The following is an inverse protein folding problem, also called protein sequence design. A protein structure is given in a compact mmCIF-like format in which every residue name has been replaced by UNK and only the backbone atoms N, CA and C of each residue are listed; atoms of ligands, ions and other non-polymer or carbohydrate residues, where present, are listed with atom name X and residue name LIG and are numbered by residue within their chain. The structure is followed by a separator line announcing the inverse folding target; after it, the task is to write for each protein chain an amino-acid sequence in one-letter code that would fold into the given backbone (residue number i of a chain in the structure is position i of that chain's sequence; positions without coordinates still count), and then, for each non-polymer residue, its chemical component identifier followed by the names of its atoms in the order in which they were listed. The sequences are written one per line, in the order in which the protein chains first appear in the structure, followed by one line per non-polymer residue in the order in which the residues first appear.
data_IF_026990284433
#
_entry.id   IF_026990284433
#
_cell.length_a   1.000
_cell.length_b   1.000
_cell.length_c   1.000
_cell.angle_alpha   90.00
_cell.angle_beta   90.00
_cell.angle_gamma   90.00
#
_symmetry.space_group_name_H-M   'P 1'
#
loop_
_entity.id
_entity.type
_entity.pdbx_description
1 polymer ?
#
# COMPACT_ATOMS: atom_id res chain seq x y z
N UNK A 1 17.85 16.35 3.43
CA UNK A 1 18.95 15.43 2.94
C UNK A 1 18.85 14.87 1.04
N UNK A 2 19.84 15.27 0.55
CA UNK A 2 20.08 15.00 -0.85
C UNK A 2 19.55 13.62 -0.88
N UNK A 3 18.57 12.94 -1.25
CA UNK A 3 18.36 11.60 -1.97
C UNK A 3 19.38 11.23 -3.30
N UNK A 4 20.08 10.39 -3.05
CA UNK A 4 20.88 9.46 -3.72
C UNK A 4 20.17 9.05 -5.23
N UNK A 5 20.58 9.86 -6.61
CA UNK A 5 19.56 9.19 -7.58
C UNK A 5 19.32 7.74 -7.17
N UNK A 6 18.72 6.22 -7.02
CA UNK A 6 18.54 4.87 -7.34
C UNK A 6 18.67 5.06 -8.42
N UNK A 7 19.44 4.04 -8.89
CA UNK A 7 19.33 3.18 -10.49
C UNK A 7 17.84 2.73 -10.71
N UNK A 8 17.63 3.20 -11.70
CA UNK A 8 15.85 2.84 -12.72
C UNK A 8 16.16 1.32 -12.30
N UNK A 9 15.90 0.27 -11.68
CA UNK A 9 15.73 -1.08 -12.66
C UNK A 9 14.73 -1.39 -13.64
N UNK A 10 15.17 -1.40 -14.50
CA UNK A 10 14.27 -1.66 -15.70
C UNK A 10 14.16 -3.29 -15.75
N UNK A 11 12.99 -3.71 -14.97
CA UNK A 11 12.75 -5.43 -15.05
C UNK A 11 12.34 -5.55 -16.61
N UNK A 12 13.40 -6.41 -17.51
CA UNK A 12 13.12 -6.78 -18.59
C UNK A 12 12.09 -8.02 -18.30
N UNK A 13 11.26 -7.79 -18.53
CA UNK A 13 10.15 -9.53 -18.72
C UNK A 13 9.81 -9.34 -20.00
N UNK A 14 10.21 -10.82 -20.28
CA UNK A 14 8.90 -11.13 -21.64
C UNK A 14 7.55 -11.70 -21.41
N UNK A 15 7.16 -11.13 -20.67
CA UNK A 15 6.03 -10.70 -20.20
C UNK A 15 4.84 -9.67 -20.80
N UNK A 16 4.42 -10.14 -22.13
CA UNK A 16 3.47 -8.58 -22.37
C UNK A 16 2.30 -8.14 -21.07
N UNK A 17 1.96 -9.20 -20.62
CA UNK A 17 1.13 -8.73 -19.32
C UNK A 17 0.87 -9.11 -18.24
N UNK A 18 1.57 -8.44 -17.04
CA UNK A 18 1.47 -9.02 -15.75
C UNK A 18 0.16 -9.30 -15.33
N UNK A 19 -0.04 -10.53 -14.73
CA UNK A 19 -1.41 -10.77 -13.83
C UNK A 19 -0.87 -10.24 -12.84
N UNK A 20 -2.19 -9.60 -12.22
CA UNK A 20 -2.57 -8.81 -11.01
C UNK A 20 -3.66 -9.51 -10.02
N UNK A 21 -2.91 -10.44 -8.62
CA UNK A 21 -4.03 -10.91 -7.86
C UNK A 21 -4.39 -10.17 -7.20
N UNK A 22 -5.70 -9.69 -6.74
CA UNK A 22 -6.43 -9.00 -6.01
C UNK A 22 -7.30 -9.91 -4.93
N UNK A 23 -6.62 -9.81 -3.73
CA UNK A 23 -7.68 -11.09 -2.75
C UNK A 23 -8.31 -9.79 -2.33
N UNK A 24 -9.72 -10.15 -2.43
CA UNK A 24 -10.87 -9.36 -1.74
C UNK A 24 -11.05 -9.63 -0.55
N UNK A 25 -11.33 -9.04 0.97
CA UNK A 25 -12.17 -9.93 1.73
C UNK A 25 -13.62 -9.13 2.25
N UNK A 26 -14.44 -9.67 2.73
CA UNK A 26 -15.43 -9.19 3.28
C UNK A 26 -15.32 -8.04 3.87
N UNK A 27 -15.93 -6.48 2.98
CA UNK A 27 -15.64 -5.43 3.66
C UNK A 27 -15.12 -4.38 3.06
N UNK A 28 -13.73 -5.09 1.75
CA UNK A 28 -12.99 -4.45 1.02
C UNK A 28 -14.44 -3.96 0.08
N UNK A 29 -13.66 -2.27 -0.65
CA UNK A 29 -14.40 -1.97 -1.67
C UNK A 29 -14.16 -1.50 -2.96
N UNK A 30 -12.59 -1.65 -2.80
CA UNK A 30 -11.67 -0.46 -3.41
C UNK A 30 -10.82 -1.47 -4.95
N UNK A 31 -11.47 -3.01 -4.91
CA UNK A 31 -11.22 -4.12 -5.52
C UNK A 31 -11.30 -3.85 -7.26
N UNK A 32 -12.35 -3.38 -7.55
CA UNK A 32 -12.64 -2.68 -9.14
C UNK A 32 -12.04 -1.55 -9.11
N UNK A 33 -11.30 -0.86 -8.57
CA UNK A 33 -11.22 0.57 -8.75
C UNK A 33 -9.13 -0.01 -9.35
N UNK A 34 -9.07 -0.74 -8.44
CA UNK A 34 -7.68 -1.44 -8.47
C UNK A 34 -7.68 -1.89 -9.75
N UNK A 35 -8.30 -2.90 -9.79
CA UNK A 35 -8.43 -3.78 -10.89
C UNK A 35 -8.52 -2.51 -12.39
N UNK A 36 -8.87 -2.07 -12.21
CA UNK A 36 -9.42 -0.79 -13.68
C UNK A 36 -8.22 -0.01 -13.65
N UNK A 37 -7.45 0.53 -12.68
CA UNK A 37 -5.94 0.85 -12.86
C UNK A 37 -4.86 0.47 -13.37
N UNK A 38 -4.76 -1.08 -12.60
CA UNK A 38 -3.83 -1.93 -13.51
C UNK A 38 -4.25 -2.47 -15.06
N UNK A 39 -5.67 -2.38 -15.60
CA UNK A 39 -5.72 -2.80 -16.57
C UNK A 39 -5.73 -1.54 -17.77
N UNK A 40 -5.89 -0.25 -17.00
CA UNK A 40 -5.36 0.70 -17.64
C UNK A 40 -3.81 0.69 -17.82
N UNK A 41 -3.16 0.23 -17.32
CA UNK A 41 -1.71 0.05 -17.17
C UNK A 41 -1.35 -1.08 -18.25
N UNK A 42 -2.29 -2.00 -18.57
CA UNK A 42 -2.05 -3.32 -19.71
C UNK A 42 -1.74 -4.44 -18.70
N UNK A 43 -1.99 -4.43 -17.39
CA UNK A 43 -1.61 -5.75 -16.86
C UNK A 43 -3.43 -6.60 -17.13
N UNK A 44 -2.96 -7.75 -16.46
CA UNK A 44 -4.41 -8.52 -16.34
C UNK A 44 -4.57 -8.79 -14.92
N UNK A 45 -5.55 -8.21 -14.68
CA UNK A 45 -6.52 -8.45 -13.25
C UNK A 45 -7.36 -9.45 -12.97
N UNK A 46 -7.21 -10.20 -11.33
CA UNK A 46 -7.85 -11.19 -11.43
C UNK A 46 -7.94 -10.93 -9.34
N UNK A 47 -9.39 -10.59 -9.49
CA UNK A 47 -10.22 -10.41 -8.60
C UNK A 47 -10.83 -11.84 -8.02
N UNK A 48 -10.26 -11.73 -6.36
CA UNK A 48 -10.60 -13.36 -5.97
C UNK A 48 -11.45 -12.68 -4.64
N UNK A 49 -12.87 -13.43 -4.00
CA UNK A 49 -13.62 -12.61 -3.38
C UNK A 49 -13.86 -14.39 -2.15
N UNK A 50 -12.51 -13.97 -1.12
CA UNK A 50 -12.24 -14.83 0.22
C UNK A 50 -13.73 -15.01 0.43
N UNK A 51 -14.06 -16.24 0.83
CA UNK A 51 -15.61 -17.01 1.14
C UNK A 51 -15.20 -17.68 2.78
N UNK A 52 -15.35 -17.39 3.98
CA UNK A 52 -15.10 -17.58 4.92
C UNK A 52 -16.46 -17.89 5.73
N UNK A 53 -17.43 -18.42 5.17
CA UNK A 53 -19.28 -18.78 5.71
C UNK A 53 -18.53 -20.08 6.50
N UNK A 54 -18.18 -20.82 6.35
CA UNK A 54 -17.41 -22.38 7.25
C UNK A 54 -16.22 -22.63 6.96
N UNK A 55 -15.77 -23.67 8.09
CA UNK A 55 -14.23 -24.74 7.97
C UNK A 55 -14.01 -24.73 6.28
N UNK A 56 -14.86 -25.48 5.57
CA UNK A 56 -14.14 -25.65 4.25
C UNK A 56 -14.14 -24.88 3.30
N UNK A 57 -15.12 -23.88 3.28
CA UNK A 57 -14.59 -22.59 2.73
C UNK A 57 -13.32 -21.82 2.73
N UNK A 58 -13.38 -21.59 3.77
CA UNK A 58 -12.12 -21.09 4.38
C UNK A 58 -10.45 -21.37 3.80
N UNK A 59 -10.92 -23.15 4.34
CA UNK A 59 -10.06 -23.62 3.53
C UNK A 59 -9.64 -24.09 1.70
N UNK A 60 -10.72 -23.96 1.23
CA UNK A 60 -10.75 -23.78 -0.07
C UNK A 60 -10.25 -22.20 -0.38
N UNK A 61 -10.48 -21.33 0.17
CA UNK A 61 -10.22 -20.31 0.11
C UNK A 61 -8.87 -19.72 -0.25
N UNK A 62 -8.09 -20.60 0.84
CA UNK A 62 -7.00 -20.38 1.11
C UNK A 62 -6.01 -21.05 0.17
N UNK A 63 -6.59 -21.63 -0.04
CA UNK A 63 -5.59 -22.70 -1.14
C UNK A 63 -5.40 -22.58 -2.60
N UNK A 64 -6.93 -21.77 -2.97
CA UNK A 64 -7.03 -21.04 -4.34
C UNK A 64 -6.23 -19.89 -4.29
N UNK A 65 -5.88 -19.50 -3.41
CA UNK A 65 -5.75 -17.70 -3.09
C UNK A 65 -3.54 -18.12 -3.47
N UNK A 66 -3.74 -18.96 -2.35
CA UNK A 66 -1.94 -19.48 -2.78
C UNK A 66 -1.68 -19.81 -4.09
N UNK A 67 -2.07 -20.37 -5.04
CA UNK A 67 -2.09 -20.85 -6.50
C UNK A 67 -2.29 -19.82 -6.69
N UNK A 68 -3.07 -19.03 -7.10
CA UNK A 68 -3.59 -17.81 -8.31
C UNK A 68 -2.15 -16.46 -7.65
N UNK A 69 -1.88 -16.81 -6.11
CA UNK A 69 -0.37 -15.94 -5.77
C UNK A 69 0.48 -16.50 -6.68
N UNK A 70 0.99 -18.07 -6.86
CA UNK A 70 2.12 -18.95 -7.51
C UNK A 70 2.18 -18.26 -9.08
N UNK A 71 0.79 -17.65 -9.79
CA UNK A 71 0.72 -17.71 -10.88
C UNK A 71 0.60 -15.87 -11.84
N UNK A 72 0.75 -15.16 -10.22
CA UNK A 72 0.86 -13.52 -10.33
C UNK A 72 2.24 -13.35 -10.42
N UNK A 73 2.29 -12.38 -10.85
CA UNK A 73 3.30 -11.33 -10.66
C UNK A 73 3.44 -9.91 -9.58
N UNK A 74 2.40 -9.85 -9.49
CA UNK A 74 1.38 -8.83 -8.64
C UNK A 74 0.82 -9.06 -7.77
N UNK A 75 0.91 -8.67 -6.09
CA UNK A 75 -0.05 -8.94 -5.53
C UNK A 75 -0.63 -7.11 -5.12
N UNK A 76 -2.06 -7.34 -5.45
CA UNK A 76 -2.65 -5.66 -4.82
C UNK A 76 -3.61 -6.32 -3.76
N UNK A 77 -3.24 -5.84 -2.25
CA UNK A 77 -3.82 -5.64 -1.32
C UNK A 77 -4.50 -4.49 -1.17
N UNK A 78 -5.97 -4.33 -1.64
CA UNK A 78 -6.88 -3.01 -1.95
C UNK A 78 -7.34 -2.66 -0.95
N UNK A 79 -7.94 -1.36 -0.83
CA UNK A 79 -8.38 -0.41 0.25
C UNK A 79 -9.86 -0.77 0.69
N UNK A 80 -10.83 -0.34 1.63
CA UNK A 80 -11.84 -0.72 2.54
C UNK A 80 -11.97 -0.84 3.45
N UNK A 81 -12.51 -1.75 4.24
CA UNK A 81 -13.06 -2.02 5.55
C UNK A 81 -12.76 -3.21 6.03
N UNK A 82 -12.16 -4.21 5.64
CA UNK A 82 -12.09 -5.96 6.10
C UNK A 82 -12.79 -6.00 7.38
N UNK A 83 -13.31 -7.13 7.71
CA UNK A 83 -14.36 -7.98 8.52
C UNK A 83 -15.12 -6.39 9.63
N UNK A 84 -14.97 -5.11 8.67
CA UNK A 84 -15.61 -4.12 9.20
C UNK A 84 -15.02 -3.30 10.19
N UNK A 85 -13.72 -3.57 10.22
CA UNK A 85 -12.90 -2.27 10.50
C UNK A 85 -12.55 -2.12 12.13
N UNK A 86 -12.94 -3.54 12.59
CA UNK A 86 -13.32 -3.96 14.07
C UNK A 86 -12.22 -3.40 15.13
N UNK A 87 -12.58 -3.16 16.51
CA UNK A 87 -12.09 -1.66 17.37
C UNK A 87 -10.41 -2.35 17.48
N UNK A 88 -10.20 -3.73 17.77
CA UNK A 88 -8.42 -3.51 17.73
C UNK A 88 -7.54 -3.50 16.34
N UNK A 89 -8.13 -2.51 15.51
CA UNK A 89 -7.41 -2.07 14.89
C UNK A 89 -7.86 -2.44 12.89
N UNK A 90 -7.65 -2.16 11.96
CA UNK A 90 -8.17 -1.52 10.68
C UNK A 90 -6.63 -2.89 10.14
N UNK A 91 -7.06 -3.50 9.35
CA UNK A 91 -6.25 -4.56 8.54
C UNK A 91 -6.09 -5.55 8.69
N UNK A 92 -6.47 -6.00 10.46
CA UNK A 92 -6.24 -7.11 11.17
C UNK A 92 -6.71 -8.28 10.23
N UNK A 93 -7.94 -8.60 10.23
CA UNK A 93 -8.39 -9.88 9.29
C UNK A 93 -7.55 -10.33 7.98
N UNK A 94 -7.24 -9.56 6.95
CA UNK A 94 -6.20 -9.47 6.00
C UNK A 94 -5.13 -10.23 6.50
N UNK A 95 -4.88 -9.43 7.41
CA UNK A 95 -3.49 -9.61 8.20
C UNK A 95 -3.22 -10.89 9.18
N UNK A 96 -4.65 -11.78 9.30
CA UNK A 96 -4.75 -13.04 9.92
C UNK A 96 -4.93 -14.19 8.77
N UNK A 97 -5.71 -13.84 7.96
CA UNK A 97 -5.64 -14.63 6.98
C UNK A 97 -4.26 -14.90 5.66
N UNK A 98 -3.34 -14.15 5.90
CA UNK A 98 -2.10 -13.74 5.16
C UNK A 98 -0.93 -14.54 6.47
N UNK A 99 -1.32 -14.51 7.31
CA UNK A 99 -0.63 -15.72 8.34
C UNK A 99 -0.57 -16.97 8.57
N UNK A 100 -1.61 -17.44 7.50
CA UNK A 100 -1.63 -18.77 7.06
C UNK A 100 -0.26 -19.21 6.26
N UNK A 101 0.34 -20.54 6.60
CA UNK A 101 1.80 -20.58 6.23
C UNK A 101 1.90 -20.73 4.36
N UNK A 102 1.09 -21.62 3.99
CA UNK A 102 0.65 -21.72 2.45
C UNK A 102 0.87 -19.99 2.07
N UNK A 103 -0.06 -19.47 2.04
CA UNK A 103 -0.03 -17.90 2.07
C UNK A 103 1.40 -16.76 2.22
N UNK A 104 2.20 -17.21 3.30
CA UNK A 104 3.38 -17.10 3.75
C UNK A 104 4.20 -17.34 2.70
N UNK A 105 4.38 -18.71 2.24
CA UNK A 105 5.27 -19.51 1.07
C UNK A 105 4.94 -18.87 -0.11
N UNK A 106 3.60 -18.72 -0.26
CA UNK A 106 3.57 -18.24 -1.87
C UNK A 106 3.92 -17.24 -2.01
N UNK A 107 3.59 -15.94 -0.45
CA UNK A 107 3.95 -14.45 -0.99
C UNK A 107 5.76 -14.26 -0.92
N UNK A 108 6.46 -15.16 -0.29
CA UNK A 108 7.99 -14.86 0.03
C UNK A 108 8.49 -15.78 -1.62
N UNK A 109 7.97 -16.68 -2.52
CA UNK A 109 7.76 -16.83 -3.41
C UNK A 109 7.92 -16.02 -4.36
N UNK A 110 6.49 -15.34 -4.45
CA UNK A 110 6.88 -14.10 -5.56
C UNK A 110 8.01 -13.04 -5.40
N UNK A 111 7.50 -12.79 -3.73
CA UNK A 111 8.47 -11.28 -3.59
C UNK A 111 10.30 -11.82 -3.88
N UNK A 112 11.02 -12.50 -3.61
CA UNK A 112 12.45 -13.54 -2.81
C UNK A 112 12.64 -14.28 -3.87
N UNK A 113 11.81 -14.83 -4.74
CA UNK A 113 12.27 -16.11 -5.77
C UNK A 113 11.73 -15.39 -7.19
N UNK A 114 10.87 -14.74 -7.45
CA UNK A 114 10.38 -14.67 -8.86
C UNK A 114 10.23 -13.16 -9.29
N UNK A 115 10.98 -12.27 -8.38
CA UNK A 115 11.07 -10.67 -8.55
C UNK A 115 9.76 -10.30 -8.53
N UNK A 116 8.64 -10.41 -7.85
CA UNK A 116 7.24 -10.07 -8.15
C UNK A 116 7.53 -8.85 -6.93
N UNK A 117 5.95 -8.23 -7.23
CA UNK A 117 6.24 -6.96 -6.37
C UNK A 117 4.59 -6.81 -5.25
N UNK A 118 4.15 -6.57 -4.85
CA UNK A 118 3.45 -6.53 -3.44
C UNK A 118 2.81 -4.89 -3.46
N UNK A 119 1.49 -4.32 -3.20
CA UNK A 119 1.30 -2.92 -3.31
C UNK A 119 -0.08 -2.81 -2.02
N UNK A 120 0.11 -2.12 -1.47
CA UNK A 120 -1.10 -1.83 -0.58
C UNK A 120 -1.90 -0.58 -0.20
N UNK A 121 -2.93 -0.39 -0.69
CA UNK A 121 -3.25 1.25 -0.56
C UNK A 121 -4.87 1.01 0.53
N UNK A 122 -4.33 2.07 1.34
CA UNK A 122 -5.34 2.41 2.87
C UNK A 122 -5.62 0.67 3.48
N UNK A 123 -6.44 0.15 3.82
CA UNK A 123 -6.63 -1.01 4.33
C UNK A 123 -6.03 -1.76 3.79
N UNK A 124 -5.20 -2.06 2.73
CA UNK A 124 -4.55 -3.13 2.21
C UNK A 124 -2.69 -2.98 2.56
N UNK A 125 -2.94 -1.38 3.13
CA UNK A 125 -1.54 -1.05 3.76
C UNK A 125 -1.30 -1.07 5.32
N UNK A 126 -2.46 -0.57 5.66
CA UNK A 126 -2.41 -1.65 7.40
C UNK A 126 -2.34 -2.99 7.56
N UNK A 127 -2.81 -4.02 6.31
CA UNK A 127 -2.46 -5.31 6.53
C UNK A 127 -1.12 -5.31 6.29
N UNK A 128 -0.15 -4.87 5.37
CA UNK A 128 0.71 -4.70 5.37
C UNK A 128 1.92 -4.50 6.19
N UNK A 129 1.59 -3.77 7.17
CA UNK A 129 2.39 -3.45 8.78
C UNK A 129 2.25 -4.41 9.51
N UNK A 130 1.02 -4.74 9.21
CA UNK A 130 0.73 -5.50 10.13
C UNK A 130 1.45 -7.40 10.33
N UNK A 131 1.71 -7.29 8.85
CA UNK A 131 2.41 -8.44 8.65
C UNK A 131 3.93 -8.39 8.78
N UNK A 132 4.41 -7.71 8.20
CA UNK A 132 5.99 -7.00 8.48
C UNK A 132 6.59 -6.79 7.30
N UNK A 133 5.64 -6.79 5.89
CA UNK A 133 6.09 -6.64 4.47
C UNK A 133 5.99 -5.24 4.24
N UNK A 134 6.13 -4.35 5.07
CA UNK A 134 6.46 -2.87 5.23
C UNK A 134 6.80 -3.00 6.51
N UNK A 135 7.81 -2.07 6.88
CA UNK A 135 8.72 -1.79 6.50
C UNK A 135 9.89 -2.53 6.15
N UNK A 136 9.93 -4.48 6.47
CA UNK A 136 10.93 -4.97 6.90
C UNK A 136 10.93 -5.70 5.27
N UNK A 137 9.75 -6.26 4.65
CA UNK A 137 10.30 -7.09 3.20
C UNK A 137 9.86 -7.90 3.87
N UNK A 138 9.63 -8.99 4.73
CA UNK A 138 9.29 -10.39 4.81
C UNK A 138 8.13 -10.28 6.41
N UNK A 139 7.14 -11.09 6.42
CA UNK A 139 6.98 -11.48 7.25
C UNK A 139 7.14 -11.86 8.57
N UNK A 140 6.96 -10.73 9.81
CA UNK A 140 7.63 -10.99 10.86
C UNK A 140 6.33 -10.24 12.03
N UNK A 141 6.65 -10.87 12.64
CA UNK A 141 5.76 -10.29 14.42
C UNK A 141 5.92 -9.08 14.34
N UNK A 142 5.08 -8.20 14.87
CA UNK A 142 5.32 -6.60 14.91
C UNK A 142 5.41 -6.93 16.85
N UNK A 143 6.77 -6.24 17.58
CA UNK A 143 6.95 -5.84 18.12
C UNK A 143 5.92 -4.63 19.06
N UNK A 144 6.52 -4.45 20.05
CA UNK A 144 5.56 -2.96 20.65
C UNK A 144 6.14 -1.57 20.02
N UNK A 145 7.21 -1.63 20.03
CA UNK A 145 8.07 -0.71 19.03
C UNK A 145 8.24 -0.66 17.43
N UNK A 146 7.40 -1.61 16.95
CA UNK A 146 7.90 -1.66 15.60
C UNK A 146 6.59 -0.23 14.81
N UNK A 147 7.01 -0.10 14.08
CA UNK A 147 6.43 1.42 12.56
C UNK A 147 4.84 0.73 12.81
N UNK A 148 4.03 1.63 12.99
CA UNK A 148 2.33 0.98 12.73
C UNK A 148 1.57 2.00 12.05
N UNK A 149 0.44 1.75 11.71
CA UNK A 149 -0.91 2.31 11.45
C UNK A 149 -1.70 2.35 12.84
N UNK A 150 -1.83 3.97 13.16
CA UNK A 150 -3.07 3.91 14.30
C UNK A 150 -4.12 5.26 14.30
N UNK A 151 -5.03 4.99 14.68
CA UNK A 151 -6.04 5.76 15.10
C UNK A 151 -5.44 7.48 14.41
N UNK A 152 -6.36 8.18 13.72
CA UNK A 152 -6.26 9.55 13.02
C UNK A 152 -6.54 10.65 14.30
N UNK A 153 -5.05 11.11 14.27
CA UNK A 153 -5.56 12.52 16.11
C UNK A 153 -6.84 12.96 16.06
N UNK A 154 -7.56 13.38 15.23
CA UNK A 154 -8.85 13.86 15.08
C UNK A 154 -10.02 12.74 15.73
N UNK A 155 -9.41 11.21 15.72
CA UNK A 155 -10.25 10.45 16.57
C UNK A 155 -11.66 10.35 15.38
N UNK A 156 -11.41 10.72 14.45
CA UNK A 156 -12.53 10.11 13.58
C UNK A 156 -11.79 9.63 11.79
N UNK A 157 -13.06 9.22 11.36
CA UNK A 157 -12.85 9.20 10.13
C UNK A 157 -12.31 10.63 8.62
N UNK A 158 -11.64 10.37 8.25
CA UNK A 158 -11.47 11.71 7.56
C UNK A 158 -11.53 10.78 5.78
N UNK A 159 -12.32 11.81 5.08
CA UNK A 159 -12.18 11.61 3.87
C UNK A 159 -11.98 13.23 2.82
N UNK A 160 -10.93 13.44 2.23
CA UNK A 160 -10.62 14.13 1.93
C UNK A 160 -9.40 13.88 0.56
N UNK A 161 -9.46 15.04 0.13
CA UNK A 161 -8.27 15.44 -0.87
C UNK A 161 -6.59 16.42 -0.42
N UNK A 162 -5.99 15.52 -0.22
CA UNK A 162 -4.31 15.86 0.15
C UNK A 162 -3.40 16.23 -0.75
N UNK A 163 -2.62 16.92 -0.78
CA UNK A 163 -0.87 16.74 -1.42
C UNK A 163 0.07 15.89 -0.61
N UNK A 164 0.25 14.94 -2.09
CA UNK A 164 1.97 14.54 -1.21
C UNK A 164 2.87 14.60 -2.49
N UNK A 165 4.13 14.16 -1.48
CA UNK A 165 5.05 14.44 -2.65
C UNK A 165 6.17 13.22 -2.53
N UNK A 166 6.13 12.75 -3.70
CA UNK A 166 7.49 11.57 -3.70
C UNK A 166 8.80 11.93 -2.96
N UNK A 167 8.73 11.22 -2.01
CA UNK A 167 10.41 11.57 -1.56
C UNK A 167 11.63 10.49 -2.20
N UNK A 168 11.20 9.47 -2.44
CA UNK A 168 12.56 8.75 -3.13
C UNK A 168 11.46 7.61 -4.10
N UNK A 169 12.16 7.32 -5.20
CA UNK A 169 11.85 6.76 -6.33
C UNK A 169 12.53 5.33 -6.10
N UNK A 170 13.20 4.60 -4.91
CA UNK A 170 13.82 3.04 -4.90
C UNK A 170 12.78 1.96 -5.38
N UNK A 171 11.41 2.40 -4.99
CA UNK A 171 10.68 1.24 -5.49
C UNK A 171 10.13 1.88 -7.11
N UNK A 172 9.98 0.50 -7.53
CA UNK A 172 9.89 0.05 -8.50
C UNK A 172 8.10 0.59 -9.15
N UNK A 173 7.62 0.56 -8.34
CA UNK A 173 6.14 1.52 -8.33
C UNK A 173 5.84 2.85 -8.74
N UNK A 174 7.26 3.37 -8.47
CA UNK A 174 7.65 5.39 -8.67
C UNK A 174 8.58 5.03 -9.59
N UNK A 175 8.83 4.13 -10.46
CA UNK A 175 9.69 4.34 -11.53
C UNK A 175 9.46 5.44 -12.79
N UNK A 176 8.28 6.01 -12.94
CA UNK A 176 7.92 6.77 -13.61
C UNK A 176 7.80 7.73 -13.27
N UNK A 177 8.06 8.06 -11.78
CA UNK A 177 8.08 9.98 -10.80
C UNK A 177 9.36 10.18 -10.78
N UNK A 178 9.52 11.42 -10.42
CA UNK A 178 11.14 11.89 -9.51
C UNK A 178 10.67 12.31 -8.20
N UNK A 179 12.02 12.70 -7.30
CA UNK A 179 11.47 12.89 -6.27
C UNK A 179 11.27 14.50 -6.27
N UNK A 180 10.74 14.93 -5.69
CA UNK A 180 9.95 16.20 -5.48
C UNK A 180 8.27 16.38 -6.25
N UNK A 181 8.09 15.14 -6.99
CA UNK A 181 6.59 15.38 -8.03
C UNK A 181 5.57 15.45 -7.00
N UNK A 182 4.79 16.47 -6.92
CA UNK A 182 3.62 16.25 -6.05
C UNK A 182 2.49 15.99 -6.83
N UNK A 183 1.17 15.20 -5.84
CA UNK A 183 0.03 14.64 -6.14
C UNK A 183 -0.78 14.79 -5.75
N UNK A 184 -2.02 15.61 -6.08
CA UNK A 184 -3.32 15.22 -4.99
C UNK A 184 -4.33 14.28 -5.21
N UNK A 185 -4.28 13.47 -4.40
CA UNK A 185 -4.84 12.32 -3.73
C UNK A 185 -6.02 12.28 -2.74
N UNK A 186 -6.71 11.26 -3.01
CA UNK A 186 -7.78 11.15 -2.32
C UNK A 186 -7.45 10.18 -1.21
N UNK A 187 -7.93 10.56 0.11
CA UNK A 187 -7.94 9.50 1.24
C UNK A 187 -8.97 9.54 1.91
N UNK A 188 -9.38 8.64 3.05
CA UNK A 188 -10.55 7.98 3.26
C UNK A 188 -10.36 6.86 4.66
N UNK A 189 -10.35 7.12 5.65
CA UNK A 189 -9.66 6.49 6.03
C UNK A 189 -9.98 7.32 8.11
N UNK A 190 -10.18 6.23 8.82
CA UNK A 190 -10.23 6.91 10.48
C UNK A 190 -8.49 6.39 11.42
N UNK A 191 -8.18 5.39 10.50
CA UNK A 191 -6.65 4.76 11.07
C UNK A 191 -5.75 4.69 9.83
N UNK A 192 -5.25 5.87 9.79
CA UNK A 192 -3.95 5.97 8.86
C UNK A 192 -3.14 6.68 9.01
N UNK A 193 -2.73 7.08 10.82
CA UNK A 193 -1.44 7.28 11.60
C UNK A 193 -0.13 6.76 11.09
N UNK A 194 0.87 7.10 10.37
CA UNK A 194 2.24 6.53 10.79
C UNK A 194 2.39 6.69 11.80
N UNK A 195 3.29 6.23 12.98
CA UNK A 195 3.79 5.64 13.96
C UNK A 195 4.91 5.25 14.01
N UNK A 196 5.94 5.91 13.97
CA UNK A 196 7.48 5.20 14.63
C UNK A 196 8.35 6.39 15.05
N UNK A 197 9.49 5.83 15.86
CA UNK A 197 10.54 6.44 16.60
C UNK A 197 11.34 7.35 15.60
N UNK A 198 11.86 8.48 15.96
CA UNK A 198 12.39 9.08 15.24
C UNK A 198 13.79 8.20 14.67
N UNK A 199 14.43 7.59 15.60
CA UNK A 199 15.81 6.83 15.28
C UNK A 199 15.04 6.01 14.08
N UNK A 200 14.05 5.66 13.96
CA UNK A 200 13.10 4.20 12.56
C UNK A 200 12.92 5.21 11.48
N UNK A 201 12.35 5.81 11.87
CA UNK A 201 12.01 7.19 10.53
C UNK A 201 13.41 7.82 10.15
N UNK A 202 14.59 7.70 10.97
CA UNK A 202 16.11 8.29 9.74
C UNK A 202 16.23 7.39 9.02
N UNK A 203 16.00 5.92 9.60
CA UNK A 203 16.40 4.76 8.92
C UNK A 203 15.70 4.32 7.88
N UNK A 204 14.92 4.88 7.88
CA UNK A 204 13.72 4.44 6.87
C UNK A 204 14.18 5.68 5.63
N UNK A 205 14.61 6.54 6.04
CA UNK A 205 14.78 8.13 5.32
C UNK A 205 16.26 7.55 4.67
N UNK A 206 17.03 7.12 5.24
CA UNK A 206 18.55 6.96 4.84
C UNK A 206 18.37 5.47 4.03
N UNK A 207 17.33 4.37 4.52
CA UNK A 207 17.35 3.63 3.46
C UNK A 207 16.63 3.79 1.61
N UNK A 208 16.11 5.23 1.55
CA UNK A 208 15.14 5.27 0.61
C UNK A 208 14.08 4.89 0.67
N UNK A 209 13.19 4.16 2.09
CA UNK A 209 11.80 3.62 2.21
C UNK A 209 11.04 4.63 2.72
N UNK A 210 11.04 6.09 2.65
CA UNK A 210 10.06 6.69 2.51
C UNK A 210 9.70 6.93 1.21
N UNK A 211 8.70 6.72 0.79
CA UNK A 211 7.92 6.82 -0.42
C UNK A 211 7.73 8.08 -0.92
N UNK A 212 6.53 8.48 -0.23
CA UNK A 212 5.59 9.46 0.19
C UNK A 212 5.26 10.31 1.14
N UNK A 213 5.67 11.54 1.61
CA UNK A 213 4.88 12.71 2.24
C UNK A 213 3.83 13.47 2.35
N UNK A 214 3.18 13.26 3.14
CA UNK A 214 2.08 14.57 2.88
C UNK A 214 2.89 15.88 3.09
N UNK A 215 2.50 17.15 2.23
CA UNK A 215 3.01 18.43 2.47
C UNK A 215 1.94 19.50 2.30
N UNK A 216 2.39 20.44 2.70
CA UNK A 216 1.91 22.21 2.66
C UNK A 216 1.46 22.45 0.93
N UNK A 217 0.99 24.20 0.99
CA UNK A 217 1.16 24.34 0.21
C UNK A 217 2.42 24.95 -0.51
N UNK A 218 3.37 25.01 0.17
CA UNK A 218 4.78 24.98 -0.40
C UNK A 218 5.42 23.61 -0.60
N UNK A 219 4.73 22.85 -1.05
CA UNK A 219 5.82 21.66 -1.19
C UNK A 219 6.30 20.90 -0.03
N UNK A 220 6.33 21.55 1.22
CA UNK A 220 7.72 20.71 2.57
C UNK A 220 6.44 19.95 3.43
N UNK A 221 6.81 18.95 3.87
CA UNK A 221 6.46 18.26 4.70
C UNK A 221 5.89 19.38 5.82
N UNK A 222 4.86 18.30 6.87
CA UNK A 222 4.24 19.59 7.81
C UNK A 222 3.37 18.63 8.47
N UNK A 223 3.51 19.24 9.65
CA UNK A 223 1.97 18.83 10.78
C UNK A 223 1.00 19.31 10.93
N UNK A 224 0.47 20.65 10.05
CA UNK A 224 -0.39 20.93 9.95
C UNK A 224 -1.56 20.33 9.26
N UNK A 225 -2.57 20.17 10.11
CA UNK A 225 -3.52 18.86 10.59
C UNK A 225 -4.26 19.39 9.09
N UNK A 226 -4.62 20.55 8.24
CA UNK A 226 -5.16 20.56 7.33
C UNK A 226 -4.34 19.98 6.17
N UNK A 227 -3.22 20.18 6.28
CA UNK A 227 -2.21 19.26 5.05
C UNK A 227 -1.48 17.72 5.58
N UNK A 228 -1.34 17.50 6.65
CA UNK A 228 -1.11 16.48 7.45
C UNK A 228 -2.46 15.84 8.50
N UNK A 229 -3.71 15.89 7.82
CA UNK A 229 -4.86 15.27 8.63
C UNK A 229 -4.96 14.10 9.60
N UNK A 230 -4.37 12.97 9.02
CA UNK A 230 -3.77 11.83 10.36
C UNK A 230 -3.06 12.15 11.30
N UNK A 231 -2.39 12.92 11.03
CA UNK A 231 -1.30 13.15 11.93
C UNK A 231 -0.29 12.51 12.13
N UNK A 232 0.28 11.77 11.01
CA UNK A 232 1.60 11.06 10.91
C UNK A 232 3.04 11.67 11.20
N UNK A 233 3.84 10.77 11.59
CA UNK A 233 5.14 11.34 12.36
C UNK A 233 5.86 11.33 10.81
N UNK A 234 6.44 12.82 10.88
CA UNK A 234 7.55 13.27 10.03
C UNK A 234 6.59 13.43 8.35
N UNK A 235 5.19 13.32 8.37
CA UNK A 235 4.59 13.47 7.55
C UNK A 235 4.11 12.11 6.83
N UNK A 236 4.86 11.31 7.10
CA UNK A 236 5.01 10.25 6.41
C UNK A 236 3.85 9.11 5.77
N UNK A 237 3.57 9.65 4.41
CA UNK A 237 1.56 8.85 3.10
C UNK A 237 2.09 7.20 3.33
N UNK A 238 3.66 7.43 2.25
CA UNK A 238 3.87 5.61 2.09
C UNK A 238 5.31 5.28 2.35
N UNK A 239 5.33 4.35 2.88
CA UNK A 239 6.78 3.49 2.54
C UNK A 239 7.19 2.44 1.87
N UNK A 240 7.81 1.60 1.89
CA UNK A 240 8.31 0.34 1.18
C UNK A 240 9.17 -0.53 1.84
N UNK A 241 9.29 -1.74 1.69
CA UNK A 241 10.33 -2.86 1.93
C UNK A 241 11.64 -1.94 2.04
N UNK A 242 12.61 -2.66 2.36
CA UNK A 242 14.05 -2.46 2.10
C UNK A 242 14.56 -2.51 0.83
N UNK A 243 13.83 -3.57 -0.33
CA UNK A 243 14.68 -3.74 -1.37
C UNK A 243 13.48 -3.04 -2.71
N UNK A 244 11.95 -2.38 -2.12
CA UNK A 244 11.18 -1.36 -2.74
C UNK A 244 10.53 -2.08 -3.11
N UNK A 245 10.21 -3.24 -3.42
CA UNK A 245 9.15 -4.39 -3.58
C UNK A 245 8.02 -4.32 -3.01
N UNK A 246 7.78 -3.89 -2.13
CA UNK A 246 6.58 -3.90 -1.56
C UNK A 246 6.45 -2.31 -0.92
N UNK A 247 5.27 -1.85 -1.55
CA UNK A 247 4.96 -0.11 -1.06
C UNK A 247 3.51 -0.43 -0.36
N UNK A 248 3.29 0.09 0.73
CA UNK A 248 1.99 0.41 1.39
C UNK A 248 1.92 1.82 1.62
N UNK A 249 0.83 2.63 0.96
CA UNK A 249 0.34 4.05 1.19
C UNK A 249 -1.25 4.04 1.78
N UNK A 250 -1.49 5.10 2.21
CA UNK A 250 -3.02 5.86 2.43
C UNK A 250 -3.99 6.07 1.49
N UNK A 251 -2.95 7.30 0.54
CA UNK A 251 -3.66 7.61 -0.31
C UNK A 251 -3.96 6.62 -1.73
N UNK A 252 -5.36 6.91 -2.17
CA UNK A 252 -6.17 6.64 -3.10
C UNK A 252 -5.87 6.40 -4.98
N UNK A 253 -4.51 6.17 -5.01
CA UNK A 253 -4.44 6.51 -6.55
C UNK A 253 -4.70 5.71 -7.42
N UNK A 254 -5.79 4.49 -6.93
CA UNK A 254 -6.31 4.06 -7.89
C UNK A 254 -7.48 4.80 -8.60
N UNK A 255 -8.09 5.44 -7.80
CA UNK A 255 -9.58 6.10 -8.02
C UNK A 255 -9.26 7.34 -9.15
N UNK A 256 -9.04 7.05 -9.64
CA UNK A 256 -9.01 7.82 -11.34
C UNK A 256 -9.95 7.46 -12.29
N UNK A 257 -10.10 8.20 -13.05
CA UNK A 257 -11.01 8.61 -14.47
C UNK A 257 -11.61 9.41 -14.88
N UNK A 258 -12.00 9.37 -16.14
CA UNK A 258 -12.74 10.59 -16.46
C UNK A 258 -14.33 10.79 -15.51
N UNK A 259 -14.45 12.33 -15.52
CA UNK A 259 -14.93 12.46 -14.37
C UNK A 259 -14.57 12.10 -13.00
N UNK A 260 -13.54 12.10 -12.59
CA UNK A 260 -12.88 11.85 -11.05
C UNK A 260 -12.07 13.11 -10.85
N UNK A 261 -12.50 13.36 -9.82
CA UNK A 261 -11.28 14.73 -8.94
C UNK A 261 -11.17 16.27 -10.05
N UNK A 262 -12.73 16.40 -10.85
CA UNK A 262 -12.71 17.51 -11.62
C UNK A 262 -12.37 18.79 -11.29
N UNK A 263 -12.48 19.06 -9.86
CA UNK A 263 -12.12 20.38 -9.16
C UNK A 263 -10.50 20.19 -8.70
N UNK A 264 -10.06 19.25 -9.22
CA UNK A 264 -8.69 19.51 -8.82
C UNK A 264 -7.55 19.76 -9.41
N UNK A 265 -7.12 20.78 -9.54
CA UNK A 265 -5.79 21.21 -10.59
C UNK A 265 -4.79 19.94 -10.65
N UNK A 266 -4.22 19.80 -11.54
CA UNK A 266 -3.28 19.43 -12.70
C UNK A 266 -3.63 18.14 -13.31
N UNK A 267 -2.90 17.40 -13.76
CA UNK A 267 -2.94 16.25 -14.97
C UNK A 267 -3.53 15.22 -14.22
N UNK A 268 -5.14 15.05 -14.73
CA UNK A 268 -5.16 13.59 -14.44
C UNK A 268 -4.65 12.16 -14.75
N UNK A 269 -3.89 12.33 -15.42
CA UNK A 269 -3.20 10.92 -16.29
C UNK A 269 -1.83 10.54 -15.91
N UNK A 270 -1.62 11.07 -14.80
CA UNK A 270 -0.63 10.60 -13.78
C UNK A 270 -1.10 9.31 -12.96
#
# INVERSE_FOLDING_TARGET
PETKAIPQFYVHTNLSRPRVFIPTMPGNNCEVDCARAFERAGAVSDIFIFRNRDAAELKDSVDEMAERIRHAQIVMFPGGFSAGDEPDGSGKFIAAVFRNQKLMEAMDQLLHVRDGLAMGICNGFQALIKLGLVPYGEFKPLTDDAPTLTFNTLGRHISRFVTTKVVSTKSPWLALCQPGDLHSIAISHGEGRFIASDEQIRALAANGQIATQYVGPDGQPTYDSRYNPNGSSWAVEGITSPDGRVLGKMGHTERRGQNVAKNIAGDTYQ
#
